data_IF_716058503286
#
_entry.id   IF_716058503286
#
_cell.length_a   1.000
_cell.length_b   1.000
_cell.length_c   1.000
_cell.angle_alpha   90.00
_cell.angle_beta   90.00
_cell.angle_gamma   90.00
#
_symmetry.space_group_name_H-M   'P 1'
#
loop_
_entity.id
_entity.type
_entity.pdbx_description
1 polymer ?
#
# COMPACT_ATOMS: atom_id res chain seq x y z
N UNK A 1 19.84 -19.02 -10.68
CA UNK A 1 17.97 -18.60 -11.16
C UNK A 1 17.91 -17.49 -10.35
N UNK A 2 18.74 -16.31 -10.12
CA UNK A 2 18.68 -15.54 -11.04
C UNK A 2 17.06 -14.84 -11.32
N UNK A 3 16.82 -14.11 -9.96
CA UNK A 3 15.99 -12.58 -9.55
C UNK A 3 15.27 -12.09 -10.49
N UNK A 4 14.16 -12.91 -10.69
CA UNK A 4 12.79 -12.25 -11.55
C UNK A 4 12.42 -10.88 -11.24
N UNK A 5 12.75 -10.30 -10.19
CA UNK A 5 11.85 -9.35 -9.24
C UNK A 5 13.09 -7.51 -9.73
N UNK A 6 12.85 -7.28 -10.26
CA UNK A 6 13.63 -6.23 -11.32
C UNK A 6 13.31 -5.93 -12.26
N UNK A 7 11.43 -5.64 -12.40
CA UNK A 7 10.72 -5.18 -13.29
C UNK A 7 9.77 -4.45 -13.21
N UNK A 8 9.95 -2.77 -12.65
CA UNK A 8 9.28 -1.55 -13.27
C UNK A 8 10.63 -0.86 -13.66
N UNK A 9 11.94 -1.42 -13.93
CA UNK A 9 12.09 -0.07 -15.28
C UNK A 9 12.27 -0.84 -16.55
N UNK A 10 11.36 -0.04 -17.06
CA UNK A 10 11.20 -0.02 -18.02
C UNK A 10 10.80 1.23 -18.55
N UNK A 11 12.35 2.01 -18.50
CA UNK A 11 12.24 3.06 -19.08
C UNK A 11 14.10 2.95 -19.55
N UNK A 12 13.81 3.14 -21.14
CA UNK A 12 14.90 2.86 -21.51
C UNK A 12 15.85 4.09 -21.83
N UNK A 13 16.95 3.70 -21.68
CA UNK A 13 18.40 4.41 -21.85
C UNK A 13 18.43 5.76 -21.40
N UNK A 14 18.48 5.79 -20.50
CA UNK A 14 17.99 7.35 -19.65
C UNK A 14 18.86 7.76 -18.34
N UNK A 15 19.83 8.83 -18.59
CA UNK A 15 20.63 9.47 -17.80
C UNK A 15 20.57 8.83 -16.82
N UNK A 16 22.13 8.89 -15.29
CA UNK A 16 21.52 8.42 -14.23
C UNK A 16 20.71 9.58 -12.83
N UNK A 17 19.96 9.11 -12.47
CA UNK A 17 18.72 9.91 -11.73
C UNK A 17 19.72 10.98 -10.88
N UNK A 18 19.48 11.94 -11.06
CA UNK A 18 19.85 13.22 -10.66
C UNK A 18 19.98 12.97 -9.10
N UNK A 19 21.28 13.20 -7.91
CA UNK A 19 21.30 13.06 -6.82
C UNK A 19 20.38 14.29 -5.98
N UNK A 20 19.87 14.00 -5.34
CA UNK A 20 18.61 15.16 -4.88
C UNK A 20 19.53 16.13 -3.66
N UNK A 21 20.18 17.45 -3.97
CA UNK A 21 19.97 18.43 -3.46
C UNK A 21 20.04 18.85 -2.36
N UNK A 22 20.77 19.31 -0.85
CA UNK A 22 20.09 19.24 0.61
C UNK A 22 19.46 20.17 0.70
N UNK A 23 19.24 20.87 -0.24
CA UNK A 23 17.44 21.76 0.21
C UNK A 23 16.15 20.67 -0.55
N UNK A 24 16.44 19.60 -1.16
CA UNK A 24 15.84 19.01 -1.93
C UNK A 24 15.05 18.01 -0.53
N UNK A 25 15.85 17.59 -0.22
CA UNK A 25 16.21 16.34 0.98
C UNK A 25 15.09 17.16 2.03
N UNK A 26 15.61 18.72 2.75
CA UNK A 26 14.96 19.35 3.88
C UNK A 26 13.17 19.43 3.51
N UNK A 27 13.11 19.80 2.26
CA UNK A 27 11.67 19.76 1.78
C UNK A 27 10.92 18.53 1.82
N UNK A 28 11.63 16.72 1.84
CA UNK A 28 10.87 16.57 1.57
C UNK A 28 10.90 15.86 3.00
N UNK A 29 11.69 16.18 4.00
CA UNK A 29 11.96 15.71 5.23
C UNK A 29 10.54 16.44 6.11
N UNK A 30 9.93 17.83 5.41
CA UNK A 30 9.34 18.14 5.67
C UNK A 30 7.99 18.14 5.52
N UNK A 31 7.86 17.38 4.19
CA UNK A 31 6.81 17.32 3.43
C UNK A 31 6.29 15.99 4.39
N UNK A 32 6.97 14.62 4.85
CA UNK A 32 6.84 13.63 5.01
C UNK A 32 6.41 13.64 6.52
N UNK A 33 6.87 14.82 7.53
CA UNK A 33 7.14 14.90 9.08
C UNK A 33 5.16 16.03 8.80
N UNK A 34 4.63 16.45 7.79
CA UNK A 34 3.34 17.24 7.45
C UNK A 34 2.37 16.23 7.82
N UNK A 35 1.46 16.23 9.11
CA UNK A 35 0.00 15.88 9.66
C UNK A 35 -1.08 16.42 9.11
N UNK A 36 -0.85 17.05 8.26
CA UNK A 36 -1.79 18.04 7.68
C UNK A 36 -2.28 17.59 6.05
N UNK A 37 -1.34 16.67 5.98
CA UNK A 37 -1.40 15.97 4.53
C UNK A 37 -1.10 14.10 4.45
N UNK A 38 -1.97 13.53 3.95
CA UNK A 38 -1.72 12.02 3.81
C UNK A 38 -1.23 11.96 2.23
N UNK A 39 -0.25 11.44 1.73
CA UNK A 39 0.56 10.88 0.88
C UNK A 39 0.39 9.13 0.70
N UNK A 40 -0.06 8.97 -1.08
CA UNK A 40 -0.34 7.95 -0.76
C UNK A 40 0.31 7.59 -2.03
N UNK A 41 0.85 6.24 -2.46
CA UNK A 41 1.14 6.29 -4.39
C UNK A 41 -0.36 6.23 -5.04
N UNK A 42 0.13 6.61 -6.79
CA UNK A 42 -1.15 7.17 -7.30
C UNK A 42 -1.56 5.19 -7.85
N UNK A 43 -2.45 5.28 -8.55
CA UNK A 43 -3.14 3.89 -9.07
C UNK A 43 -2.06 3.71 -10.41
N UNK A 44 -2.07 4.49 -10.95
CA UNK A 44 -1.07 3.94 -12.16
C UNK A 44 -0.51 5.38 -12.40
N UNK A 45 0.90 5.10 -13.24
CA UNK A 45 2.20 6.13 -13.77
C UNK A 45 3.13 6.32 -12.95
N UNK A 46 2.75 5.45 -11.73
CA UNK A 46 4.52 6.06 -11.02
C UNK A 46 4.19 7.37 -10.01
N UNK A 47 2.99 8.00 -10.21
CA UNK A 47 2.96 9.29 -9.89
C UNK A 47 2.57 8.87 -7.70
N UNK A 48 2.65 10.63 -7.30
CA UNK A 48 2.27 10.49 -5.61
C UNK A 48 0.75 11.43 -5.62
N UNK A 49 0.26 10.72 -4.95
CA UNK A 49 -1.13 11.43 -4.76
C UNK A 49 -1.09 12.16 -2.73
N UNK A 50 -1.30 13.56 -2.83
CA UNK A 50 -1.04 14.40 -1.46
C UNK A 50 -2.48 14.88 -1.67
N UNK A 51 -3.13 14.15 -0.48
CA UNK A 51 -4.72 14.55 0.21
C UNK A 51 -4.62 15.54 1.07
N UNK A 52 -5.82 16.70 1.31
CA UNK A 52 -6.00 16.73 2.71
C UNK A 52 -6.20 16.10 3.65
N UNK A 53 -5.97 15.95 4.85
CA UNK A 53 -5.93 14.97 6.05
C UNK A 53 -7.16 14.85 6.24
N UNK A 54 -7.72 15.93 6.86
CA UNK A 54 -9.04 16.13 7.26
C UNK A 54 -10.16 15.67 6.37
N UNK A 55 -9.91 15.83 4.98
CA UNK A 55 -11.20 15.61 3.87
C UNK A 55 -10.55 14.27 4.03
N UNK A 56 -9.96 13.80 3.82
CA UNK A 56 -9.36 12.16 3.71
C UNK A 56 -9.65 11.18 4.63
N UNK A 57 -9.72 11.54 5.67
CA UNK A 57 -10.32 11.15 7.09
C UNK A 57 -11.90 11.44 7.09
N UNK A 58 -12.77 12.47 6.39
CA UNK A 58 -13.79 12.33 6.55
C UNK A 58 -14.75 11.55 5.77
N UNK A 59 -13.98 11.40 4.44
CA UNK A 59 -14.04 10.06 3.37
C UNK A 59 -14.00 9.07 3.88
N UNK A 60 -13.22 8.36 4.42
CA UNK A 60 -13.31 7.67 4.93
C UNK A 60 -14.18 6.68 5.97
N UNK A 61 -14.48 7.79 6.92
CA UNK A 61 -15.63 7.54 7.68
C UNK A 61 -16.66 7.77 6.98
N UNK A 62 -17.14 8.26 6.45
CA UNK A 62 -18.12 8.05 5.43
C UNK A 62 -18.74 7.17 4.96
N UNK A 63 -17.72 6.55 3.82
CA UNK A 63 -17.79 5.39 3.29
C UNK A 63 -17.87 4.00 4.41
N UNK A 64 -16.89 4.31 5.48
CA UNK A 64 -17.47 2.95 6.52
C UNK A 64 -18.45 2.72 7.33
N UNK A 65 -18.88 4.10 7.16
CA UNK A 65 -20.26 4.21 8.30
C UNK A 65 -21.27 4.05 6.99
N UNK A 66 -21.84 3.42 5.72
CA UNK A 66 -22.61 3.07 5.05
C UNK A 66 -23.11 1.46 5.45
N UNK A 67 -23.88 1.42 6.09
CA UNK A 67 -24.74 0.69 6.89
C UNK A 67 -25.44 -0.79 5.57
N UNK A 68 -25.27 -0.09 4.08
CA UNK A 68 -25.93 -1.14 3.04
C UNK A 68 -24.87 -1.66 2.84
N UNK A 69 -23.46 -1.79 3.18
CA UNK A 69 -22.43 -2.41 2.49
C UNK A 69 -21.35 -2.99 3.89
N UNK A 70 -21.19 -2.46 4.91
CA UNK A 70 -20.64 -2.58 5.78
C UNK A 70 -21.13 -3.06 7.50
N UNK A 71 -21.29 -3.92 8.16
CA UNK A 71 -21.63 -4.40 9.18
C UNK A 71 -20.57 -3.59 10.14
N UNK A 72 -20.73 -3.43 11.15
CA UNK A 72 -20.38 -3.17 12.49
C UNK A 72 -20.17 -4.41 13.04
N UNK A 73 -18.56 -4.65 13.26
CA UNK A 73 -18.39 -5.81 14.23
C UNK A 73 -18.02 -4.94 15.86
N UNK A 74 -18.38 -5.96 16.69
CA UNK A 74 -18.26 -5.66 18.04
C UNK A 74 -17.17 -5.56 18.63
N UNK A 75 -15.56 -6.44 17.87
CA UNK A 75 -14.36 -6.61 18.29
C UNK A 75 -13.55 -6.32 17.43
N UNK A 76 -12.56 -6.14 17.90
CA UNK A 76 -11.52 -5.95 16.33
C UNK A 76 -10.85 -7.26 16.17
N UNK A 77 -11.22 -7.93 15.13
CA UNK A 77 -10.56 -9.37 15.25
C UNK A 77 -9.17 -9.29 14.69
N UNK A 78 -8.52 -8.28 14.38
CA UNK A 78 -7.15 -7.97 13.51
C UNK A 78 -5.89 -8.44 13.86
N UNK A 79 -5.85 -8.28 15.70
CA UNK A 79 -4.76 -8.78 16.28
C UNK A 79 -4.69 -10.50 16.23
N UNK A 80 -6.04 -10.89 16.42
CA UNK A 80 -6.29 -12.39 16.20
C UNK A 80 -5.60 -13.38 14.59
N UNK A 81 -6.23 -12.74 13.73
CA UNK A 81 -5.55 -12.73 12.50
C UNK A 81 -4.13 -12.71 12.17
N UNK A 82 -3.52 -10.93 12.81
CA UNK A 82 -2.49 -11.03 12.72
C UNK A 82 -1.52 -12.24 13.46
N UNK A 83 -2.35 -12.75 14.99
CA UNK A 83 -1.75 -13.81 15.12
C UNK A 83 -0.95 -14.93 14.84
N UNK A 84 -2.13 -15.11 13.83
CA UNK A 84 -2.39 -16.97 13.52
C UNK A 84 -1.61 -16.49 11.82
N UNK A 85 -1.19 -15.11 10.86
CA UNK A 85 -0.28 -14.56 10.07
C UNK A 85 0.94 -15.05 10.84
N UNK A 86 1.38 -14.09 11.55
CA UNK A 86 2.80 -14.22 12.39
C UNK A 86 3.26 -15.37 12.32
N UNK A 87 2.34 -16.56 12.82
CA UNK A 87 2.63 -17.59 13.85
C UNK A 87 3.00 -18.65 11.88
N UNK A 88 2.39 -18.32 10.92
CA UNK A 88 2.36 -19.24 9.72
C UNK A 88 3.76 -18.23 8.78
N UNK A 89 4.04 -17.12 9.14
CA UNK A 89 5.23 -16.80 8.57
C UNK A 89 6.63 -17.20 9.50
N UNK A 90 6.44 -17.24 11.04
CA UNK A 90 8.09 -17.49 11.10
C UNK A 90 7.91 -18.90 11.27
N UNK A 91 7.15 -19.60 11.11
CA UNK A 91 7.61 -21.41 10.32
C UNK A 91 8.10 -21.43 9.48
N UNK A 92 7.04 -20.84 8.14
CA UNK A 92 7.57 -20.35 6.54
C UNK A 92 8.89 -20.03 6.80
N UNK A 93 9.44 -19.23 7.75
CA UNK A 93 10.96 -18.58 7.60
C UNK A 93 11.66 -19.53 8.19
N UNK A 94 11.23 -20.32 9.26
CA UNK A 94 12.31 -21.79 10.10
C UNK A 94 12.18 -22.60 8.53
N UNK A 95 11.26 -22.65 7.77
CA UNK A 95 11.78 -23.90 7.23
C UNK A 95 12.67 -23.20 5.84
N UNK A 96 12.52 -21.73 5.72
CA UNK A 96 13.74 -21.04 4.90
C UNK A 96 13.01 -21.28 3.48
N UNK A 97 11.43 -20.76 3.86
CA UNK A 97 10.24 -20.84 2.32
C UNK A 97 10.47 -19.54 2.07
N UNK A 98 10.69 -18.35 3.01
CA UNK A 98 10.56 -17.29 2.73
C UNK A 98 11.86 -16.38 3.52
N UNK A 99 12.49 -15.26 2.53
CA UNK A 99 13.15 -14.16 3.57
C UNK A 99 12.93 -13.10 4.63
N UNK A 100 13.89 -12.62 5.54
CA UNK A 100 13.62 -11.37 6.07
C UNK A 100 12.76 -10.63 6.05
N UNK A 101 13.13 -10.16 4.54
CA UNK A 101 12.54 -8.87 3.79
C UNK A 101 11.16 -9.21 3.11
N UNK A 102 10.85 -10.33 2.82
CA UNK A 102 9.75 -10.86 2.84
C UNK A 102 8.60 -11.33 4.13
N UNK A 103 8.89 -11.29 5.30
CA UNK A 103 8.91 -11.32 6.68
C UNK A 103 7.88 -9.78 6.82
N UNK A 104 8.97 -8.95 6.81
CA UNK A 104 8.35 -7.68 6.95
C UNK A 104 7.08 -7.04 5.98
N UNK A 105 6.90 -7.37 4.82
CA UNK A 105 6.09 -6.64 3.92
C UNK A 105 4.66 -7.81 4.23
N UNK A 106 4.44 -8.48 4.99
CA UNK A 106 3.28 -9.32 4.95
C UNK A 106 2.41 -8.49 6.27
N UNK A 107 2.94 -7.70 6.83
CA UNK A 107 2.39 -6.62 8.24
C UNK A 107 0.92 -6.10 7.18
N UNK A 108 0.01 -5.92 8.25
CA UNK A 108 -0.78 -4.97 7.92
C UNK A 108 -1.22 -4.34 7.23
N UNK A 109 -1.69 -3.65 6.32
CA UNK A 109 -1.77 -2.11 6.15
C UNK A 109 -3.12 -1.67 6.05
N UNK A 110 -3.37 -0.92 6.37
CA UNK A 110 -4.65 -0.16 6.93
C UNK A 110 -5.30 0.06 5.36
N UNK A 111 -6.75 0.08 5.81
CA UNK A 111 -7.34 0.47 4.13
C UNK A 111 -7.20 1.72 3.72
N UNK A 112 -7.53 2.39 2.76
CA UNK A 112 -7.10 3.76 1.89
C UNK A 112 -7.59 3.93 1.06
N UNK A 113 -7.65 5.28 0.38
CA UNK A 113 -8.69 5.82 -0.57
C UNK A 113 -7.85 6.80 -1.45
N UNK A 114 -8.34 6.74 -2.54
CA UNK A 114 -7.49 7.35 -3.33
C UNK A 114 -8.61 8.04 -4.50
N UNK A 115 -8.35 9.71 -4.43
CA UNK A 115 -9.70 10.53 -4.70
C UNK A 115 -9.65 10.48 -6.31
N UNK A 116 -10.99 10.34 -6.80
CA UNK A 116 -11.67 9.85 -8.10
C UNK A 116 -11.52 11.84 -8.96
N UNK A 117 -10.44 12.39 -9.15
CA UNK A 117 -10.15 13.37 -9.79
C UNK A 117 -10.98 13.86 -11.52
N UNK A 118 -10.84 12.64 -11.86
CA UNK A 118 -11.59 12.44 -13.42
C UNK A 118 -13.26 12.70 -13.53
N UNK A 119 -13.36 12.69 -11.89
CA UNK A 119 -15.05 12.75 -11.92
C UNK A 119 -15.34 14.34 -11.36
N UNK A 120 -14.77 14.58 -10.32
CA UNK A 120 -14.60 15.89 -10.01
C UNK A 120 -13.50 16.48 -9.64
N UNK A 121 -12.99 17.89 -9.49
CA UNK A 121 -11.44 18.55 -9.22
C UNK A 121 -11.88 19.46 -7.76
N UNK A 122 -13.16 19.46 -7.72
CA UNK A 122 -13.72 20.00 -5.98
C UNK A 122 -14.29 18.74 -5.53
N UNK A 123 -13.34 18.54 -4.08
CA UNK A 123 -13.91 17.75 -3.08
C UNK A 123 -14.22 16.19 -3.78
N UNK A 124 -13.08 15.71 -5.14
CA UNK A 124 -13.52 14.50 -5.60
C UNK A 124 -13.73 12.69 -4.38
N UNK A 125 -14.78 12.13 -4.80
CA UNK A 125 -14.74 11.30 -3.81
C UNK A 125 -13.80 10.20 -4.02
N UNK A 126 -14.03 9.51 -2.81
CA UNK A 126 -12.41 8.52 -2.57
C UNK A 126 -12.84 7.48 -3.71
N UNK A 127 -12.01 6.58 -4.26
CA UNK A 127 -12.09 5.13 -4.67
C UNK A 127 -11.48 4.69 -3.05
N UNK A 128 -12.29 4.18 -2.93
CA UNK A 128 -11.60 2.41 -1.57
C UNK A 128 -10.54 2.00 -2.44
N UNK A 129 -9.35 1.65 -1.49
CA UNK A 129 -8.07 0.77 -2.11
C UNK A 129 -8.30 -0.17 -0.78
N UNK A 130 -8.71 -1.12 -0.84
CA UNK A 130 -8.26 -2.39 0.11
C UNK A 130 -6.67 -2.81 -1.02
N UNK A 131 -5.80 -2.68 -0.03
CA UNK A 131 -4.37 -3.18 -0.04
C UNK A 131 -4.86 -4.93 -0.59
N UNK A 132 -5.74 -5.22 -1.59
CA UNK A 132 -5.15 -6.85 -1.53
C UNK A 132 -3.68 -6.72 -2.34
N UNK A 133 -3.55 -5.87 -3.56
CA UNK A 133 -1.86 -6.06 -3.98
C UNK A 133 -0.83 -6.09 -3.05
N UNK A 134 -1.26 -5.58 -1.60
CA UNK A 134 -0.32 -4.94 -0.29
C UNK A 134 -1.35 -5.66 0.65
N UNK A 135 -1.71 -6.59 0.83
CA UNK A 135 -2.30 -7.54 1.69
C UNK A 135 -1.28 -8.37 2.07
N UNK A 136 -1.83 -9.54 3.23
CA UNK A 136 -0.38 -10.58 3.72
C UNK A 136 -0.75 -11.71 2.33
N UNK A 137 -2.13 -11.94 2.02
CA UNK A 137 -1.72 -12.66 0.71
C UNK A 137 -1.83 -11.95 -0.81
N UNK A 138 -0.63 -11.02 -0.93
CA UNK A 138 -0.48 -10.29 -2.10
C UNK A 138 0.90 -11.10 -2.82
N UNK A 139 1.83 -11.46 -1.24
CA UNK A 139 3.23 -11.91 -1.85
C UNK A 139 3.33 -13.02 -2.40
N UNK A 140 1.70 -14.12 -1.44
CA UNK A 140 1.54 -15.24 -1.27
C UNK A 140 0.75 -15.55 -3.02
N UNK A 141 -0.27 -14.49 -3.39
CA UNK A 141 -0.74 -15.06 -4.77
C UNK A 141 0.27 -14.73 -5.83
N UNK A 142 1.04 -13.58 -5.25
CA UNK A 142 2.42 -13.46 -6.83
C UNK A 142 3.19 -14.62 -6.78
N UNK A 143 3.20 -15.14 -5.48
CA UNK A 143 3.99 -16.79 -6.04
C UNK A 143 3.27 -18.00 -6.50
N UNK A 144 2.34 -18.24 -6.06
CA UNK A 144 1.27 -18.60 -6.79
C UNK A 144 1.48 -18.71 -8.37
N UNK A 145 1.15 -17.68 -8.88
CA UNK A 145 1.02 -17.00 -10.29
C UNK A 145 2.83 -17.61 -11.08
N UNK A 146 2.93 -17.94 -10.31
CA UNK A 146 4.64 -18.08 -11.18
C UNK A 146 4.52 -19.16 -10.96
N UNK A 147 3.75 -20.22 -10.48
CA UNK A 147 3.97 -21.59 -10.52
C UNK A 147 2.72 -22.18 -11.56
N UNK A 148 1.88 -21.38 -11.61
CA UNK A 148 0.79 -21.54 -12.50
C UNK A 148 0.57 -20.76 -13.44
N UNK A 149 1.48 -20.86 -14.27
CA UNK A 149 1.32 -21.08 -15.94
C UNK A 149 1.56 -22.63 -16.78
N UNK A 150 0.93 -21.92 -17.73
CA UNK A 150 -0.35 -23.53 -18.83
C UNK A 150 1.20 -23.99 -19.17
#
# INVERSE_FOLDING_TARGET
LQLCWIRQNKLSSSKPLPILTESEIIVLNELISDREIVIKLADKGGGICIQDAVKYRQEMISQLSNTRFYKKINNDPTIFFQTEIVAYLEDAKKQVWISESEFQVFILQEPYTLPKVHKCLTNPAGRPKMALTDSIWSPLSKFDNCFIKP
#
